data_IF_830543089530
#
_entry.id   IF_830543089530
#
_cell.length_a   1.000
_cell.length_b   1.000
_cell.length_c   1.000
_cell.angle_alpha   90.00
_cell.angle_beta   90.00
_cell.angle_gamma   90.00
#
_symmetry.space_group_name_H-M   'P 1'
#
loop_
_entity.id
_entity.type
_entity.pdbx_description
1 polymer ?
#
# COMPACT_ATOMS: atom_id res chain seq x y z
N UNK A 1 25.25 -0.84 -30.98
CA UNK A 1 24.93 -1.44 -30.20
C UNK A 1 25.63 -2.57 -29.36
N UNK A 2 25.52 -2.97 -28.30
CA UNK A 2 25.92 -3.55 -27.11
C UNK A 2 25.20 -4.93 -26.91
N UNK A 3 23.73 -4.59 -26.79
CA UNK A 3 23.37 -5.71 -26.61
C UNK A 3 21.89 -5.29 -27.28
N UNK A 4 21.12 -6.68 -27.15
CA UNK A 4 19.93 -6.67 -27.15
C UNK A 4 18.94 -7.77 -26.51
N UNK A 5 18.23 -6.86 -26.13
CA UNK A 5 16.73 -8.01 -25.13
C UNK A 5 15.79 -7.70 -25.83
N UNK A 6 15.26 -9.19 -25.88
CA UNK A 6 13.59 -9.28 -26.75
C UNK A 6 13.27 -7.85 -27.99
N UNK A 7 14.41 -7.95 -28.89
CA UNK A 7 14.79 -6.96 -29.56
C UNK A 7 14.65 -5.82 -29.60
N UNK A 8 14.86 -5.32 -28.23
CA UNK A 8 15.07 -3.31 -28.12
C UNK A 8 16.61 -3.80 -27.48
N UNK A 9 17.17 -2.82 -28.33
CA UNK A 9 18.46 -2.80 -28.74
C UNK A 9 19.33 -1.98 -27.32
N UNK A 10 20.23 -1.99 -26.66
CA UNK A 10 21.18 -1.47 -25.45
C UNK A 10 22.40 -1.16 -26.44
N UNK A 11 22.39 0.46 -25.91
CA UNK A 11 23.62 1.00 -27.06
C UNK A 11 25.12 1.05 -26.01
N UNK A 12 25.76 1.14 -26.34
CA UNK A 12 27.36 1.21 -25.30
C UNK A 12 27.08 3.16 -24.75
N UNK A 13 26.39 3.57 -25.66
CA UNK A 13 26.14 4.93 -24.89
C UNK A 13 24.96 5.29 -23.63
N UNK A 14 24.54 4.04 -23.68
CA UNK A 14 23.23 3.84 -22.83
C UNK A 14 23.99 3.63 -21.62
N UNK A 15 24.50 2.42 -21.77
CA UNK A 15 25.84 2.14 -20.34
C UNK A 15 26.73 2.57 -20.33
N UNK A 16 27.03 3.63 -20.84
CA UNK A 16 27.80 5.20 -20.28
C UNK A 16 27.17 5.74 -19.83
N UNK A 17 26.06 6.13 -20.08
CA UNK A 17 25.01 7.11 -19.11
C UNK A 17 24.86 6.34 -17.65
N UNK A 18 24.56 5.06 -18.03
CA UNK A 18 24.50 4.12 -16.38
C UNK A 18 25.51 4.22 -15.41
N UNK A 19 26.54 4.10 -15.92
CA UNK A 19 27.99 3.99 -15.15
C UNK A 19 28.13 5.58 -14.99
N UNK A 20 27.81 6.29 -16.07
CA UNK A 20 28.23 7.41 -14.94
C UNK A 20 27.35 8.38 -14.02
N UNK A 21 25.90 7.47 -14.17
CA UNK A 21 25.03 7.44 -13.37
C UNK A 21 25.46 7.23 -12.11
N UNK A 22 25.67 5.87 -11.91
CA UNK A 22 26.62 4.98 -10.56
C UNK A 22 27.54 5.69 -9.81
N UNK A 23 28.70 6.70 -10.64
CA UNK A 23 29.75 7.00 -10.33
C UNK A 23 28.93 8.18 -9.70
N UNK A 24 27.93 9.28 -10.29
CA UNK A 24 27.38 10.22 -9.09
C UNK A 24 26.71 9.86 -8.08
N UNK A 25 26.26 8.43 -7.67
CA UNK A 25 25.81 8.30 -6.55
C UNK A 25 26.55 7.32 -5.70
N UNK A 26 27.98 7.30 -6.18
CA UNK A 26 28.83 6.78 -5.84
C UNK A 26 28.78 4.55 -5.22
N UNK A 27 27.85 4.47 -6.21
CA UNK A 27 27.22 3.25 -6.47
C UNK A 27 28.22 2.45 -7.02
N UNK A 28 28.41 1.39 -6.69
CA UNK A 28 28.72 -0.29 -7.16
C UNK A 28 28.04 -0.93 -7.97
N UNK A 29 28.16 -1.17 -9.26
CA UNK A 29 27.46 -2.15 -9.69
C UNK A 29 27.89 -2.13 -11.34
N UNK A 30 27.07 -3.47 -12.08
CA UNK A 30 27.18 -3.39 -13.48
C UNK A 30 26.32 -2.73 -14.34
N UNK A 31 26.96 -1.87 -15.00
CA UNK A 31 25.92 -1.30 -15.55
C UNK A 31 25.28 -1.35 -16.85
N UNK A 32 26.34 -1.93 -17.65
CA UNK A 32 25.14 -3.12 -18.75
C UNK A 32 24.44 -4.22 -17.94
N UNK A 33 24.67 -4.80 -17.00
CA UNK A 33 23.54 -5.36 -16.08
C UNK A 33 22.38 -5.07 -16.36
N UNK A 34 22.58 -3.56 -15.44
CA UNK A 34 21.07 -3.06 -14.82
C UNK A 34 20.40 -2.71 -16.32
N UNK A 35 21.18 -1.89 -17.08
CA UNK A 35 20.28 -1.57 -18.59
C UNK A 35 20.02 -2.72 -18.99
N UNK A 36 20.25 -4.36 -18.94
CA UNK A 36 19.74 -5.06 -19.53
C UNK A 36 18.25 -5.43 -18.59
N UNK A 37 18.53 -5.30 -17.05
CA UNK A 37 17.22 -5.42 -16.42
C UNK A 37 16.43 -4.44 -16.58
N UNK A 38 16.58 -3.29 -16.83
CA UNK A 38 16.14 -2.45 -17.22
C UNK A 38 14.62 -2.34 -17.96
N UNK A 39 15.61 -3.01 -19.17
CA UNK A 39 14.77 -3.37 -20.68
C UNK A 39 13.93 -4.28 -20.15
N UNK A 40 14.41 -5.50 -19.25
CA UNK A 40 13.34 -6.08 -19.15
C UNK A 40 12.23 -5.79 -18.06
N UNK A 41 12.16 -5.13 -17.46
CA UNK A 41 11.57 -4.21 -16.47
C UNK A 41 10.71 -3.66 -17.11
N UNK A 42 11.20 -2.71 -18.20
CA UNK A 42 10.61 -2.19 -19.50
C UNK A 42 9.40 -2.47 -20.29
N UNK A 43 9.89 -3.77 -21.02
CA UNK A 43 9.36 -4.96 -21.50
C UNK A 43 7.84 -5.60 -20.94
N UNK A 44 8.02 -5.63 -19.51
CA UNK A 44 6.98 -6.40 -18.56
C UNK A 44 5.90 -5.65 -18.23
N UNK A 45 6.33 -4.16 -17.98
CA UNK A 45 5.86 -2.99 -17.48
C UNK A 45 4.34 -2.82 -18.74
N UNK A 46 5.34 -3.18 -19.93
CA UNK A 46 4.36 -3.25 -21.36
C UNK A 46 3.32 -4.16 -21.61
N UNK A 47 4.00 -5.76 -21.55
CA UNK A 47 3.08 -6.76 -21.47
C UNK A 47 2.16 -7.11 -20.24
N UNK A 48 2.18 -6.17 -19.19
CA UNK A 48 0.81 -6.14 -18.47
C UNK A 48 0.23 -4.43 -18.70
N UNK A 49 0.07 -3.68 -19.62
CA UNK A 49 -0.58 -2.55 -20.05
C UNK A 49 0.04 -1.45 -19.42
N UNK A 50 0.71 -1.64 -18.47
CA UNK A 50 1.23 -0.59 -17.58
C UNK A 50 2.26 0.61 -18.28
N UNK A 51 1.45 1.51 -18.56
CA UNK A 51 1.96 3.29 -18.94
C UNK A 51 2.14 4.46 -18.01
N UNK A 52 3.43 5.09 -18.23
CA UNK A 52 4.03 5.92 -17.06
C UNK A 52 3.84 6.98 -18.34
N UNK A 53 2.95 7.99 -18.24
CA UNK A 53 2.88 9.48 -19.34
C UNK A 53 3.92 10.42 -19.01
N UNK A 54 4.30 11.20 -19.61
CA UNK A 54 5.48 11.98 -19.46
C UNK A 54 5.54 12.98 -18.72
N UNK A 55 4.18 13.46 -18.53
CA UNK A 55 3.85 14.07 -17.45
C UNK A 55 4.06 13.56 -15.62
N UNK A 56 3.81 12.25 -15.49
CA UNK A 56 4.18 11.80 -14.23
C UNK A 56 5.94 11.91 -14.38
N UNK A 57 6.54 11.34 -15.91
CA UNK A 57 7.80 11.38 -15.24
C UNK A 57 8.59 12.92 -14.62
N UNK A 58 7.89 14.00 -15.49
CA UNK A 58 8.42 15.14 -15.52
C UNK A 58 7.62 15.61 -14.18
N UNK A 59 6.98 15.28 -13.31
CA UNK A 59 6.82 15.57 -11.76
C UNK A 59 7.61 15.01 -10.77
N UNK A 60 7.78 13.63 -11.54
CA UNK A 60 9.06 12.60 -10.72
C UNK A 60 10.49 13.53 -10.56
N UNK A 61 10.90 14.04 -11.82
CA UNK A 61 11.80 14.28 -11.99
C UNK A 61 11.80 15.82 -11.17
N UNK A 62 11.16 16.34 -11.15
CA UNK A 62 10.85 18.17 -10.09
C UNK A 62 11.05 17.30 -9.10
N UNK A 63 10.23 16.75 -8.50
CA UNK A 63 10.22 16.25 -7.10
C UNK A 63 11.62 15.63 -6.87
N UNK A 64 12.34 14.78 -7.62
CA UNK A 64 13.65 14.43 -7.49
C UNK A 64 14.84 15.62 -7.19
N UNK A 65 14.78 17.19 -7.96
CA UNK A 65 15.09 18.18 -7.91
C UNK A 65 14.75 18.63 -6.67
N UNK A 66 14.09 18.93 -6.48
CA UNK A 66 13.22 19.05 -5.10
C UNK A 66 13.33 18.77 -3.57
N UNK A 67 13.59 17.30 -3.57
CA UNK A 67 14.16 16.24 -2.72
C UNK A 67 15.92 16.77 -2.28
N UNK A 68 16.14 16.84 -3.38
CA UNK A 68 18.14 17.23 -3.49
C UNK A 68 18.37 18.84 -3.40
N UNK A 69 16.98 19.34 -2.58
CA UNK A 69 17.10 21.07 -2.51
C UNK A 69 18.04 21.60 -3.45
N UNK A 70 17.08 20.94 -4.93
CA UNK A 70 18.43 22.15 -6.31
C UNK A 70 17.27 22.17 -6.90
N UNK A 71 17.26 23.59 -7.81
CA UNK A 71 16.49 23.90 -9.06
C UNK A 71 16.98 23.01 -10.38
N UNK A 72 15.74 23.28 -10.89
CA UNK A 72 15.97 22.11 -12.16
C UNK A 72 17.06 22.19 -12.78
N UNK A 73 17.32 23.62 -13.55
CA UNK A 73 18.27 24.10 -14.24
C UNK A 73 19.78 23.75 -13.45
N UNK A 74 19.80 23.48 -11.93
CA UNK A 74 21.45 22.87 -11.50
C UNK A 74 21.34 21.45 -11.42
N UNK A 75 20.45 20.58 -11.12
CA UNK A 75 20.37 19.50 -11.18
C UNK A 75 20.39 19.00 -12.83
N UNK A 76 19.84 19.59 -14.08
CA UNK A 76 20.47 19.35 -15.19
C UNK A 76 21.74 19.64 -15.72
N UNK A 77 22.49 20.83 -15.39
CA UNK A 77 23.58 21.33 -15.29
C UNK A 77 24.72 20.02 -14.68
N UNK A 78 24.55 19.34 -13.24
CA UNK A 78 25.17 18.89 -12.36
C UNK A 78 25.04 16.78 -13.33
N UNK A 79 24.23 16.91 -14.15
CA UNK A 79 23.69 15.85 -14.32
C UNK A 79 24.71 15.44 -15.54
N UNK A 80 24.97 16.85 -16.62
CA UNK A 80 25.52 17.03 -17.89
C UNK A 80 26.84 16.59 -17.44
N UNK A 81 27.50 17.49 -16.41
CA UNK A 81 28.72 17.28 -16.47
C UNK A 81 29.38 15.99 -15.82
N UNK A 82 28.50 15.31 -15.04
CA UNK A 82 28.75 13.69 -14.96
C UNK A 82 28.71 12.62 -16.03
N UNK A 83 28.10 13.15 -17.13
CA UNK A 83 28.12 12.54 -18.36
C UNK A 83 26.40 11.94 -18.48
N UNK A 84 25.61 11.79 -17.68
CA UNK A 84 23.67 11.48 -17.38
C UNK A 84 22.98 12.38 -18.07
N UNK A 85 22.64 11.90 -19.19
CA UNK A 85 21.80 12.85 -19.97
C UNK A 85 20.26 12.91 -19.30
N UNK A 86 19.64 14.13 -19.39
CA UNK A 86 18.59 14.16 -18.53
C UNK A 86 17.32 13.11 -19.12
N UNK A 87 17.34 13.01 -20.55
CA UNK A 87 16.50 11.58 -21.27
C UNK A 87 16.77 10.62 -20.34
N UNK A 88 17.88 10.29 -20.35
CA UNK A 88 18.14 8.64 -19.97
C UNK A 88 18.05 8.78 -18.30
N UNK A 89 18.17 9.65 -17.76
CA UNK A 89 17.62 9.89 -16.29
C UNK A 89 16.17 9.92 -16.20
N UNK A 90 15.38 10.34 -17.13
CA UNK A 90 14.16 10.56 -17.20
C UNK A 90 13.48 9.00 -17.61
N UNK A 91 14.15 8.26 -18.63
CA UNK A 91 13.90 6.95 -18.78
C UNK A 91 13.92 6.25 -17.79
N UNK A 92 15.13 6.43 -16.94
CA UNK A 92 15.49 5.30 -15.31
C UNK A 92 13.98 5.96 -14.72
N UNK A 93 13.57 7.15 -14.28
CA UNK A 93 12.66 6.92 -13.90
C UNK A 93 11.14 6.57 -14.05
N UNK A 94 11.26 6.54 -15.43
CA UNK A 94 10.59 5.89 -16.06
C UNK A 94 10.22 4.25 -15.93
N UNK A 95 11.06 3.84 -15.81
CA UNK A 95 11.40 2.61 -15.65
C UNK A 95 11.46 2.05 -14.30
N UNK A 96 11.48 2.57 -13.70
CA UNK A 96 11.24 2.65 -11.76
C UNK A 96 9.65 2.89 -11.19
N UNK A 97 9.28 3.60 -11.76
CA UNK A 97 7.72 3.92 -11.89
C UNK A 97 7.00 2.89 -12.67
N UNK A 98 7.31 2.03 -13.56
CA UNK A 98 6.49 1.02 -14.19
C UNK A 98 6.66 -0.01 -13.20
N UNK A 99 8.23 -0.35 -12.96
CA UNK A 99 8.36 -1.65 -12.17
C UNK A 99 7.58 -1.97 -11.35
N UNK A 100 7.93 -0.72 -10.72
CA UNK A 100 7.19 -0.99 -9.30
C UNK A 100 5.29 -0.95 -9.38
N UNK A 101 4.83 -0.06 -10.58
CA UNK A 101 3.34 -0.88 -10.51
C UNK A 101 3.20 -2.59 -10.99
N UNK A 102 4.59 -3.03 -11.51
CA UNK A 102 4.48 -3.94 -12.16
C UNK A 102 4.38 -5.21 -11.09
N UNK A 103 5.31 -4.97 -9.96
CA UNK A 103 5.61 -5.41 -8.66
C UNK A 103 3.90 -5.48 -8.19
N UNK A 104 3.97 -4.11 -8.04
CA UNK A 104 2.37 -4.23 -7.14
C UNK A 104 1.31 -4.92 -7.79
N UNK A 105 0.90 -5.00 -9.05
CA UNK A 105 0.22 -6.17 -9.83
C UNK A 105 0.65 -7.67 -9.60
N UNK A 106 1.72 -8.11 -9.51
CA UNK A 106 2.21 -9.39 -9.56
C UNK A 106 2.06 -9.67 -7.66
N UNK A 107 2.29 -9.10 -6.76
CA UNK A 107 1.58 -9.05 -4.88
C UNK A 107 0.34 -9.05 -5.29
N UNK A 108 -0.88 -8.15 -6.13
CA UNK A 108 -1.94 -8.85 -6.03
C UNK A 108 -2.36 -9.89 -7.11
N UNK A 109 -1.65 -10.39 -8.02
CA UNK A 109 -2.15 -11.81 -8.76
C UNK A 109 -1.45 -12.65 -7.74
N UNK A 110 -1.31 -12.56 -7.06
CA UNK A 110 -0.82 -14.13 -5.42
C UNK A 110 0.95 -14.55 -6.53
N UNK A 111 0.93 -14.38 -7.28
CA UNK A 111 2.05 -14.98 -8.36
C UNK A 111 3.50 -14.14 -7.60
N UNK A 112 3.66 -13.13 -6.88
CA UNK A 112 4.53 -12.15 -6.42
C UNK A 112 4.69 -12.49 -4.28
N UNK A 113 3.70 -13.54 -4.46
CA UNK A 113 3.35 -14.01 -2.80
C UNK A 113 2.57 -13.40 -2.39
N UNK A 114 1.06 -13.91 -2.61
CA UNK A 114 0.08 -14.15 -1.31
C UNK A 114 0.87 -15.08 -0.20
N UNK A 115 1.23 -14.51 0.82
CA UNK A 115 1.64 -15.16 1.92
C UNK A 115 1.50 -16.73 1.89
N UNK A 116 1.72 -17.84 0.81
CA UNK A 116 1.36 -19.12 0.76
C UNK A 116 1.76 -19.45 2.65
N UNK A 117 0.91 -21.03 2.55
CA UNK A 117 1.15 -21.34 3.87
C UNK A 117 2.29 -22.19 4.64
N UNK A 118 3.40 -21.84 3.27
CA UNK A 118 4.49 -22.73 3.33
C UNK A 118 5.54 -21.31 3.87
N UNK A 119 5.61 -20.06 3.28
CA UNK A 119 6.04 -19.34 3.82
C UNK A 119 4.98 -18.45 5.54
N UNK A 120 3.79 -18.74 5.81
CA UNK A 120 3.44 -18.51 6.99
C UNK A 120 4.48 -19.56 8.00
N UNK A 121 4.10 -20.87 7.73
CA UNK A 121 5.06 -21.87 8.32
C UNK A 121 6.81 -21.34 8.99
N UNK A 122 7.08 -20.75 7.48
CA UNK A 122 8.45 -20.80 7.54
C UNK A 122 8.66 -19.04 9.24
N UNK A 123 7.93 -18.11 8.38
CA UNK A 123 7.72 -17.38 9.14
C UNK A 123 7.71 -17.23 10.32
N UNK A 124 6.35 -18.44 10.75
CA UNK A 124 6.44 -19.12 12.03
C UNK A 124 7.75 -19.53 13.08
N UNK A 125 8.04 -20.53 12.35
CA UNK A 125 9.53 -20.84 12.81
C UNK A 125 10.26 -20.52 13.08
N UNK A 126 10.16 -18.98 12.46
CA UNK A 126 11.36 -18.14 12.29
C UNK A 126 11.34 -17.01 13.84
N UNK A 127 10.37 -16.60 14.51
CA UNK A 127 9.47 -16.36 15.46
C UNK A 127 9.61 -17.19 16.64
N UNK A 128 9.97 -18.65 16.44
CA UNK A 128 10.02 -18.93 17.72
C UNK A 128 8.69 -20.21 17.56
N UNK A 129 7.89 -20.69 16.42
CA UNK A 129 7.43 -21.41 16.52
C UNK A 129 5.68 -21.36 16.84
N UNK A 130 5.42 -19.96 17.33
CA UNK A 130 4.10 -19.53 18.01
C UNK A 130 3.50 -18.78 16.84
N UNK A 131 2.40 -19.21 17.05
CA UNK A 131 1.22 -18.90 15.45
C UNK A 131 0.72 -17.47 16.27
N UNK A 132 1.08 -16.55 15.00
CA UNK A 132 0.65 -14.84 15.56
C UNK A 132 -1.04 -14.72 15.76
N UNK A 133 -1.20 -13.80 16.73
CA UNK A 133 -3.05 -13.85 17.44
C UNK A 133 -3.21 -12.53 16.78
N UNK A 134 -4.17 -12.37 16.31
CA UNK A 134 -5.17 -11.25 15.90
C UNK A 134 -6.41 -11.45 17.07
N UNK A 135 -6.47 -9.84 17.21
CA UNK A 135 -7.68 -9.94 17.76
C UNK A 135 -8.94 -9.51 17.31
N UNK A 136 -9.98 -10.50 17.11
CA UNK A 136 -11.27 -10.47 16.62
C UNK A 136 -12.54 -9.73 17.69
N UNK A 137 -12.79 -8.92 16.70
CA UNK A 137 -13.97 -7.80 17.66
C UNK A 137 -15.40 -8.01 16.94
N UNK A 138 -16.15 -8.44 17.94
CA UNK A 138 -17.67 -7.90 17.78
C UNK A 138 -17.88 -6.86 17.80
N UNK A 139 -18.65 -6.14 16.48
CA UNK A 139 -18.86 -4.77 16.52
C UNK A 139 -20.50 -4.19 16.33
N UNK A 140 -21.27 -3.09 16.51
CA UNK A 140 -21.83 -2.78 15.96
C UNK A 140 -21.79 -1.20 15.81
N UNK A 141 -22.52 -1.37 14.98
CA UNK A 141 -22.81 0.38 14.15
C UNK A 141 -24.14 1.09 14.96
N UNK A 142 -23.95 2.54 15.27
CA UNK A 142 -25.17 2.89 15.19
C UNK A 142 -25.38 4.51 14.13
N UNK A 143 -25.59 4.83 13.78
CA UNK A 143 -26.02 5.59 12.56
C UNK A 143 -27.47 6.81 12.90
N UNK A 144 -27.38 7.25 13.48
CA UNK A 144 -27.86 8.94 13.54
C UNK A 144 -28.24 9.51 12.42
N UNK A 145 -29.06 8.91 11.71
CA UNK A 145 -29.52 9.05 10.13
C UNK A 145 -29.97 10.62 10.01
N UNK A 146 -29.40 11.39 8.88
CA UNK A 146 -29.34 13.13 8.90
C UNK A 146 -29.55 13.16 6.97
N UNK A 147 -30.68 13.39 6.43
CA UNK A 147 -30.85 13.32 5.35
C UNK A 147 -29.68 14.65 4.35
N UNK A 148 -29.58 14.55 3.15
CA UNK A 148 -29.08 15.41 2.88
C UNK A 148 -29.41 16.89 2.79
N UNK A 149 -30.74 17.01 2.52
CA UNK A 149 -31.46 17.83 2.43
C UNK A 149 -31.50 19.49 3.73
N UNK A 150 -31.04 18.11 4.81
CA UNK A 150 -31.70 19.14 6.45
C UNK A 150 -30.55 18.66 6.89
N UNK A 151 -29.03 18.40 6.10
CA UNK A 151 -28.08 18.62 6.94
C UNK A 151 -27.87 19.73 7.87
N UNK A 152 -27.50 20.91 7.32
CA UNK A 152 -27.33 22.13 7.70
C UNK A 152 -27.93 22.63 8.92
N UNK A 153 -29.03 21.93 8.99
CA UNK A 153 -30.04 22.25 9.78
C UNK A 153 -30.34 21.43 11.39
N UNK A 154 -29.70 20.24 11.06
CA UNK A 154 -30.45 19.25 11.75
C UNK A 154 -29.11 18.47 12.57
N UNK A 155 -27.85 18.39 11.45
CA UNK A 155 -26.71 17.65 12.20
C UNK A 155 -26.08 17.80 13.34
N UNK A 156 -26.02 19.33 13.82
CA UNK A 156 -25.61 19.30 15.17
C UNK A 156 -26.66 18.82 16.46
N UNK A 157 -27.59 18.54 16.01
CA UNK A 157 -28.75 18.09 16.96
C UNK A 157 -28.40 16.72 17.18
N UNK A 158 -28.38 16.39 15.82
CA UNK A 158 -28.21 14.56 15.78
C UNK A 158 -27.06 14.18 16.39
N UNK A 159 -25.90 15.08 15.99
CA UNK A 159 -24.70 14.99 17.12
C UNK A 159 -25.13 14.90 18.49
N UNK A 160 -25.25 15.44 19.08
CA UNK A 160 -25.88 15.65 20.53
C UNK A 160 -26.51 14.58 21.07
N UNK A 161 -27.84 13.90 19.99
CA UNK A 161 -28.34 13.09 20.38
C UNK A 161 -27.44 11.67 20.58
N UNK A 162 -26.69 11.67 19.39
CA UNK A 162 -25.65 10.57 19.60
C UNK A 162 -24.27 10.22 20.72
N UNK A 163 -24.33 11.67 20.73
CA UNK A 163 -23.29 11.71 22.06
C UNK A 163 -24.02 11.32 23.46
N UNK A 164 -25.12 11.86 23.28
CA UNK A 164 -25.79 11.07 24.60
C UNK A 164 -26.47 9.96 24.86
N UNK A 165 -26.46 8.78 23.69
CA UNK A 165 -26.36 7.95 23.81
C UNK A 165 -25.21 7.20 23.78
N UNK A 166 -24.37 7.44 23.07
CA UNK A 166 -22.98 6.77 23.55
C UNK A 166 -22.69 6.97 24.90
N UNK A 167 -22.78 8.10 25.53
CA UNK A 167 -22.41 8.25 27.15
C UNK A 167 -23.01 7.68 27.80
N UNK A 168 -24.74 6.92 27.42
CA UNK A 168 -24.94 5.86 28.52
C UNK A 168 -25.63 4.06 27.70
N UNK A 169 -23.84 3.95 26.80
CA UNK A 169 -23.49 2.96 26.26
C UNK A 169 -22.88 2.14 26.88
N UNK A 170 -23.44 1.11 27.29
CA UNK A 170 -22.88 0.08 28.24
C UNK A 170 -22.62 -1.70 27.74
N UNK A 171 -22.98 -1.81 26.18
CA UNK A 171 -22.87 -3.04 25.75
C UNK A 171 -23.77 -3.18 24.64
N UNK A 172 -23.69 -4.10 23.51
CA UNK A 172 -24.20 -4.23 22.65
C UNK A 172 -25.80 -5.11 22.86
N UNK A 173 -26.17 -5.70 23.94
CA UNK A 173 -27.37 -6.22 24.26
C UNK A 173 -28.13 -5.18 24.08
N UNK A 174 -28.27 -4.32 24.74
CA UNK A 174 -29.00 -2.80 25.19
C UNK A 174 -29.17 -1.94 23.98
N UNK A 175 -28.51 -1.70 23.02
CA UNK A 175 -28.25 -0.82 22.02
C UNK A 175 -29.51 -0.85 21.35
N UNK A 176 -29.93 -2.13 20.58
CA UNK A 176 -31.22 -2.01 20.03
C UNK A 176 -32.66 -1.49 20.76
N UNK A 177 -32.42 -1.54 22.04
CA UNK A 177 -33.66 -1.15 23.06
C UNK A 177 -33.60 0.46 22.94
N UNK A 178 -32.11 0.79 23.30
CA UNK A 178 -32.26 2.14 23.48
C UNK A 178 -32.52 2.81 22.03
N UNK A 179 -32.29 2.17 20.99
CA UNK A 179 -32.52 2.82 19.81
C UNK A 179 -33.98 3.02 19.14
N UNK A 180 -35.11 1.92 19.75
CA UNK A 180 -36.08 2.23 19.36
C UNK A 180 -37.14 3.58 20.03
N UNK A 181 -36.65 4.37 20.85
CA UNK A 181 -37.25 5.75 21.63
C UNK A 181 -35.99 6.94 20.84
N UNK A 182 -35.53 6.53 19.89
CA UNK A 182 -35.06 7.74 19.19
C UNK A 182 -35.30 7.68 17.77
N UNK A 183 -35.41 8.64 17.27
CA UNK A 183 -35.90 8.53 16.11
C UNK A 183 -34.71 9.12 14.32
N UNK A 184 -34.54 8.22 13.61
CA UNK A 184 -34.03 7.80 12.52
C UNK A 184 -32.80 7.24 12.96
N UNK A 185 -32.79 6.52 14.15
CA UNK A 185 -31.56 5.51 14.59
C UNK A 185 -31.44 4.26 14.10
N UNK A 186 -30.24 3.82 12.78
CA UNK A 186 -30.13 2.38 12.49
C UNK A 186 -28.68 1.72 13.55
N UNK A 187 -29.25 0.62 14.03
CA UNK A 187 -28.67 -0.20 14.51
C UNK A 187 -28.03 -1.44 13.69
N UNK A 188 -26.99 -1.36 13.36
CA UNK A 188 -26.04 -2.50 12.13
C UNK A 188 -25.39 -3.51 13.12
N UNK A 189 -25.88 -4.76 13.11
CA UNK A 189 -23.94 -5.23 13.87
C UNK A 189 -23.25 -5.71 12.28
N UNK A 190 -21.90 -5.70 12.12
CA UNK A 190 -20.70 -5.56 11.55
C UNK A 190 -20.39 -7.35 11.59
N UNK A 191 -20.80 -8.23 12.37
CA UNK A 191 -20.49 -9.19 12.81
C UNK A 191 -18.64 -9.17 13.47
N UNK A 192 -18.33 -10.20 13.26
CA UNK A 192 -16.92 -10.97 13.69
C UNK A 192 -16.02 -10.00 12.61
N UNK A 193 -14.96 -8.89 13.21
CA UNK A 193 -14.29 -8.11 12.72
C UNK A 193 -12.75 -8.73 13.31
N UNK A 194 -11.89 -8.88 11.92
CA UNK A 194 -9.90 -9.14 12.68
C UNK A 194 -9.25 -7.64 12.91
N UNK A 195 -8.61 -7.07 13.93
CA UNK A 195 -8.23 -5.83 13.94
C UNK A 195 -7.05 -5.66 12.38
N UNK A 196 -6.82 -6.37 11.87
CA UNK A 196 -6.09 -6.22 10.58
C UNK A 196 -6.78 -5.53 8.85
N UNK A 197 -8.44 -5.92 9.73
CA UNK A 197 -9.64 -5.70 8.62
C UNK A 197 -10.02 -4.48 9.16
N UNK A 198 -9.88 -4.12 10.40
CA UNK A 198 -10.45 -3.01 10.96
C UNK A 198 -10.46 -1.18 9.56
N UNK A 199 -11.13 -0.68 9.16
CA UNK A 199 -11.44 0.31 8.17
C UNK A 199 -10.24 1.24 9.24
N UNK A 200 -9.22 1.84 8.38
CA UNK A 200 -8.46 3.36 9.09
C UNK A 200 -8.82 3.96 9.62
N UNK A 201 -10.02 4.23 8.96
CA UNK A 201 -10.27 5.62 9.53
C UNK A 201 -10.96 5.47 11.00
N UNK A 202 -11.20 3.97 11.21
CA UNK A 202 -11.67 3.36 12.89
C UNK A 202 -11.00 2.81 13.43
N UNK A 203 -9.81 2.04 12.62
CA UNK A 203 -9.05 1.23 13.11
C UNK A 203 -8.80 1.63 14.88
N UNK A 204 -7.86 2.81 14.94
CA UNK A 204 -7.23 3.64 15.91
C UNK A 204 -8.09 3.83 17.30
N UNK A 205 -9.74 3.84 16.94
CA UNK A 205 -10.76 4.18 18.10
C UNK A 205 -11.16 3.25 18.42
N UNK A 206 -11.30 1.94 17.57
CA UNK A 206 -11.95 0.72 18.27
C UNK A 206 -10.62 0.59 18.86
N UNK A 207 -9.45 0.16 18.60
CA UNK A 207 -8.66 -0.94 19.29
C UNK A 207 -8.47 0.61 21.13
N UNK A 208 -8.55 1.29 20.66
CA UNK A 208 -8.59 2.65 22.25
C UNK A 208 -9.48 2.45 22.72
N UNK A 209 -10.67 1.88 22.18
CA UNK A 209 -12.52 1.67 23.27
C UNK A 209 -12.06 0.38 23.66
N UNK A 210 -12.70 0.20 25.13
CA UNK A 210 -12.80 -1.02 25.76
C UNK A 210 -13.90 -1.53 25.52
N UNK A 211 -14.14 -2.52 25.76
CA UNK A 211 -14.94 -3.75 25.84
C UNK A 211 -16.26 -3.40 26.43
N UNK A 212 -17.59 -3.62 26.17
CA UNK A 212 -18.97 -2.74 26.61
C UNK A 212 -19.09 -1.43 26.28
N UNK A 213 -17.47 -0.81 25.74
CA UNK A 213 -17.87 0.90 25.63
C UNK A 213 -18.22 1.40 24.02
N UNK A 214 -17.66 2.45 23.51
CA UNK A 214 -18.17 2.85 22.08
C UNK A 214 -16.91 3.79 21.54
N UNK A 215 -17.04 4.05 20.65
CA UNK A 215 -16.16 5.02 20.17
C UNK A 215 -16.11 6.42 19.99
N UNK A 216 -15.48 7.67 19.63
CA UNK A 216 -16.62 9.19 19.60
C UNK A 216 -17.09 8.96 18.57
N UNK A 217 -18.31 9.82 18.32
CA UNK A 217 -19.27 10.09 17.39
C UNK A 217 -18.09 10.69 16.30
N UNK A 218 -18.69 10.72 15.25
CA UNK A 218 -18.39 10.77 14.11
C UNK A 218 -19.23 11.35 13.16
N UNK A 219 -18.78 12.19 12.46
CA UNK A 219 -19.82 12.73 11.21
C UNK A 219 -19.96 12.33 10.10
N UNK A 220 -20.12 11.68 9.31
CA UNK A 220 -20.65 10.68 7.56
C UNK A 220 -21.45 11.59 6.84
N UNK A 221 -21.24 10.81 5.70
CA UNK A 221 -22.19 11.22 5.03
C UNK A 221 -23.69 10.64 5.35
N UNK A 222 -23.96 9.32 5.68
CA UNK A 222 -25.43 9.36 6.02
C UNK A 222 -25.69 9.91 7.11
N UNK A 223 -25.09 10.51 8.09
CA UNK A 223 -25.25 11.19 9.57
C UNK A 223 -24.41 11.47 10.61
N UNK A 224 -24.76 11.51 11.52
CA UNK A 224 -23.89 10.91 12.70
C UNK A 224 -23.59 9.74 13.30
N UNK A 225 -22.19 8.74 13.90
CA UNK A 225 -22.06 7.56 13.69
C UNK A 225 -21.15 7.24 15.04
N UNK A 226 -21.44 5.95 15.74
CA UNK A 226 -20.29 5.74 16.52
C UNK A 226 -20.17 4.01 16.42
N UNK A 227 -19.36 3.07 16.89
CA UNK A 227 -18.92 2.05 16.70
C UNK A 227 -18.98 1.45 18.47
N UNK A 228 -19.78 0.76 18.69
CA UNK A 228 -20.09 -0.09 19.83
C UNK A 228 -19.33 -1.55 20.13
N UNK A 229 -18.37 -1.65 21.11
CA UNK A 229 -17.89 -2.43 20.99
C UNK A 229 -18.10 -3.54 22.21
N UNK A 230 -18.75 -5.25 21.16
CA UNK A 230 -19.78 -5.67 21.87
C UNK A 230 -18.84 -6.90 22.75
N UNK A 231 -17.55 -7.49 21.98
CA UNK A 231 -16.58 -7.93 22.64
C UNK A 231 -15.27 -8.25 21.77
N UNK A 232 -14.10 -8.70 22.47
CA UNK A 232 -12.53 -8.73 21.54
C UNK A 232 -12.74 -10.49 22.08
N UNK A 233 -11.86 -10.95 21.55
CA UNK A 233 -10.89 -11.90 21.64
C UNK A 233 -9.96 -11.82 21.01
N UNK A 234 -8.75 -12.66 21.40
CA UNK A 234 -7.30 -13.48 20.32
C UNK A 234 -7.54 -14.59 20.17
N UNK A 235 -7.67 -14.98 18.67
CA UNK A 235 -7.72 -15.57 17.88
C UNK A 235 -6.43 -15.42 17.04
N UNK A 236 -6.11 -16.71 17.25
CA UNK A 236 -4.52 -17.77 16.21
C UNK A 236 -4.79 -18.67 15.37
N UNK A 237 -6.15 -18.48 14.49
CA UNK A 237 -6.05 -19.58 13.49
C UNK A 237 -5.62 -19.30 12.74
N UNK A 238 -5.33 -20.37 11.37
CA UNK A 238 -4.69 -20.30 10.30
C UNK A 238 -4.89 -19.36 9.06
N UNK A 239 -5.87 -18.77 9.33
CA UNK A 239 -6.91 -17.11 8.04
C UNK A 239 -6.11 -15.93 9.32
N UNK A 240 -6.31 -16.43 10.82
CA UNK A 240 -5.60 -14.77 11.15
C UNK A 240 -4.16 -14.76 11.55
N UNK A 241 -3.56 -16.29 11.24
CA UNK A 241 -2.05 -15.84 10.97
C UNK A 241 -1.45 -15.37 9.55
N UNK A 242 -2.14 -15.72 8.81
CA UNK A 242 -2.27 -15.73 7.03
C UNK A 242 -2.53 -13.64 7.04
N UNK A 243 -3.70 -13.12 7.50
CA UNK A 243 -4.09 -11.77 7.54
C UNK A 243 -3.45 -10.84 8.21
N UNK A 244 -2.72 -11.45 9.66
CA UNK A 244 -1.27 -10.53 10.61
C UNK A 244 -0.04 -10.89 9.05
N UNK A 245 0.40 -11.83 9.10
CA UNK A 245 1.33 -11.89 8.04
C UNK A 245 1.16 -10.90 7.00
N UNK A 246 0.28 -11.01 6.23
CA UNK A 246 -0.22 -9.88 4.77
C UNK A 246 -0.13 -8.19 5.22
N UNK A 247 -0.91 -8.15 6.78
CA UNK A 247 -1.12 -6.53 7.33
C UNK A 247 0.15 -6.35 7.68
N UNK A 248 1.27 -6.64 7.96
CA UNK A 248 3.20 -6.76 8.32
C UNK A 248 3.89 -6.49 7.37
N UNK A 249 3.17 -7.49 6.21
CA UNK A 249 3.99 -7.88 5.17
C UNK A 249 3.63 -6.96 4.13
N UNK A 250 2.62 -5.71 4.08
CA UNK A 250 2.85 -4.70 3.37
C UNK A 250 4.35 -4.03 3.46
N UNK A 251 5.10 -3.90 4.33
CA UNK A 251 6.16 -2.75 4.62
C UNK A 251 7.65 -3.40 5.17
N UNK A 252 7.70 -4.58 4.55
CA UNK A 252 9.29 -4.93 4.29
C UNK A 252 9.80 -4.84 3.43
N UNK A 253 10.77 -3.59 3.00
CA UNK A 253 11.97 -3.04 1.95
C UNK A 253 12.62 -4.45 1.33
N UNK A 254 12.79 -5.33 2.52
CA UNK A 254 13.66 -6.51 2.29
C UNK A 254 12.77 -7.58 1.38
N UNK A 255 11.63 -7.97 2.00
CA UNK A 255 10.80 -9.03 0.95
C UNK A 255 10.31 -8.40 -0.88
N UNK A 256 9.63 -6.59 -0.51
CA UNK A 256 10.02 -6.38 -1.58
C UNK A 256 10.93 -6.32 -2.65
N UNK A 257 12.42 -6.08 -1.92
CA UNK A 257 13.74 -6.09 -2.99
C UNK A 257 14.05 -7.87 -3.24
N UNK A 258 13.50 -8.77 -2.32
CA UNK A 258 13.44 -10.09 -3.38
C UNK A 258 12.69 -10.29 -3.89
N UNK A 259 11.53 -10.01 -4.01
CA UNK A 259 10.69 -10.30 -4.98
C UNK A 259 10.91 -9.65 -6.07
N UNK A 260 11.48 -7.93 -6.31
CA UNK A 260 12.23 -7.69 -7.35
C UNK A 260 13.08 -8.56 -8.04
N UNK A 261 14.21 -8.73 -7.32
CA UNK A 261 15.20 -9.94 -7.46
C UNK A 261 14.53 -11.25 -8.68
N UNK A 262 14.01 -12.03 -8.01
CA UNK A 262 13.25 -12.88 -8.21
C UNK A 262 12.64 -13.00 -9.78
N UNK A 263 11.92 -12.01 -9.98
CA UNK A 263 11.13 -11.44 -10.90
C UNK A 263 11.68 -11.20 -12.16
N UNK A 264 13.12 -10.00 -11.51
CA UNK A 264 13.59 -10.04 -12.50
C UNK A 264 14.46 -11.07 -13.17
N UNK A 265 14.91 -12.26 -12.57
CA UNK A 265 15.43 -13.63 -12.78
C UNK A 265 14.59 -14.53 -13.51
N UNK A 266 13.50 -14.10 -13.00
CA UNK A 266 12.09 -15.06 -14.18
C UNK A 266 12.74 -14.56 -15.66
N UNK A 267 12.55 -12.92 -15.98
CA UNK A 267 12.29 -12.80 -17.00
C UNK A 267 13.62 -12.65 -17.40
N UNK A 268 14.72 -12.78 -16.84
CA UNK A 268 16.11 -13.13 -17.86
C UNK A 268 16.23 -14.19 -18.05
N UNK A 269 15.34 -15.95 -17.66
CA UNK A 269 15.14 -16.82 -18.36
C UNK A 269 14.70 -17.19 -19.02
N UNK A 270 13.77 -16.12 -19.58
CA UNK A 270 12.43 -16.66 -20.21
C UNK A 270 12.92 -15.16 -21.66
N UNK A 271 13.92 -14.34 -21.70
CA UNK A 271 14.05 -13.42 -22.39
C UNK A 271 15.11 -14.00 -23.52
N UNK A 272 15.50 -13.22 -24.30
CA UNK A 272 16.47 -13.31 -25.49
C UNK A 272 17.56 -12.26 -25.36
N UNK A 273 18.43 -12.25 -24.92
CA UNK A 273 19.83 -11.64 -24.58
C UNK A 273 20.87 -12.05 -25.55
N UNK A 274 21.09 -11.13 -26.48
CA UNK A 274 22.34 -10.98 -27.13
C UNK A 274 22.98 -10.46 -27.06
N UNK A 275 24.83 -10.48 -27.05
CA UNK A 275 25.92 -9.36 -27.09
C UNK A 275 26.23 -9.29 -28.19
N UNK A 276 26.70 -8.26 -28.94
CA UNK A 276 26.56 -7.88 -30.01
C UNK A 276 28.13 -7.28 -30.02
#
# INVERSE_FOLDING_TARGET
IKYVVNNIPITTGDIAHRAAFFKLQRKKGDAAKEMIDQTLRLAEAKRLGIRITDQQVDAAYQRFASNNKMPLAKLDAVMAQSGVTKEHFKEFIRAQMAWNQALGARYRSGEGGSVTEQDAVRRMLDKGGSKPSATEYMLQQVIFVVPASERSATLAKRKREADAMRARFNGCNTTREFAKGLIDVTVRDLGRVLAPQLPSDWAEQIKATKVGGATPTRETERGVEFIGICSSREVSDDKAAQMVFQAEGGSNDKDADELSKKYVEELRKKATIVER
#
